data_IF_131468992693
#
_entry.id   IF_131468992693
#
_cell.length_a   1.000
_cell.length_b   1.000
_cell.length_c   1.000
_cell.angle_alpha   90.00
_cell.angle_beta   90.00
_cell.angle_gamma   90.00
#
_symmetry.space_group_name_H-M   'P 1'
#
loop_
_entity.id
_entity.type
_entity.pdbx_description
1 polymer ?
#
# COMPACT_ATOMS: atom_id res chain seq x y z
N UNK A 1 -60.19 -3.42 45.47
CA UNK A 1 -59.04 -4.48 45.16
C UNK A 1 -59.47 -4.32 43.65
N UNK A 2 -58.64 -4.27 42.47
CA UNK A 2 -59.25 -3.71 41.06
C UNK A 2 -58.01 -4.39 40.50
N UNK A 3 -58.24 -5.67 39.78
CA UNK A 3 -56.77 -6.44 39.11
C UNK A 3 -56.77 -5.43 37.84
N UNK A 4 -55.48 -5.06 37.38
CA UNK A 4 -55.82 -4.31 36.55
C UNK A 4 -54.68 -5.84 35.60
N UNK A 5 -55.69 -6.26 34.61
CA UNK A 5 -55.37 -7.40 33.53
C UNK A 5 -54.82 -6.26 32.49
N UNK A 6 -53.39 -7.09 32.25
CA UNK A 6 -52.92 -6.44 30.91
C UNK A 6 -52.80 -6.88 29.81
N UNK A 7 -53.69 -6.44 28.50
CA UNK A 7 -53.82 -6.47 27.59
C UNK A 7 -52.38 -7.50 26.86
N UNK A 8 -53.06 -8.55 26.20
CA UNK A 8 -52.07 -9.46 25.84
C UNK A 8 -51.10 -9.12 24.76
N UNK A 9 -52.63 -8.47 23.60
CA UNK A 9 -51.89 -7.43 22.27
C UNK A 9 -50.90 -6.56 22.53
N UNK A 10 -50.35 -6.17 23.74
CA UNK A 10 -49.48 -5.59 24.04
C UNK A 10 -48.53 -5.88 24.83
N UNK A 11 -48.10 -6.49 25.13
CA UNK A 11 -47.38 -7.89 26.06
C UNK A 11 -46.71 -8.57 24.50
N UNK A 12 -47.64 -8.31 24.15
CA UNK A 12 -47.03 -9.34 22.09
C UNK A 12 -46.01 -8.36 21.29
N UNK A 13 -46.54 -7.30 21.45
CA UNK A 13 -46.26 -6.17 20.74
C UNK A 13 -44.43 -5.79 21.04
N UNK A 14 -44.19 -5.35 22.17
CA UNK A 14 -43.38 -5.28 23.20
C UNK A 14 -42.03 -6.61 23.11
N UNK A 15 -42.25 -7.63 23.15
CA UNK A 15 -41.72 -9.08 22.93
C UNK A 15 -41.12 -9.19 21.79
N UNK A 16 -42.25 -8.68 20.56
CA UNK A 16 -41.08 -8.56 18.78
C UNK A 16 -40.26 -7.49 19.13
N UNK A 17 -40.54 -6.14 19.58
CA UNK A 17 -39.59 -5.06 19.37
C UNK A 17 -37.93 -5.58 20.10
N UNK A 18 -38.16 -6.12 21.18
CA UNK A 18 -36.86 -6.61 22.20
C UNK A 18 -36.54 -7.70 21.49
N UNK A 19 -36.87 -8.39 21.02
CA UNK A 19 -36.33 -9.63 20.34
C UNK A 19 -35.53 -9.04 18.77
N UNK A 20 -36.02 -8.18 18.40
CA UNK A 20 -35.42 -7.19 16.63
C UNK A 20 -34.67 -6.76 17.62
N UNK A 21 -34.56 -5.76 18.57
CA UNK A 21 -33.07 -4.86 19.34
C UNK A 21 -31.82 -5.93 19.47
N UNK A 22 -32.35 -7.26 20.23
CA UNK A 22 -31.19 -7.90 20.93
C UNK A 22 -30.56 -8.43 19.22
N UNK A 23 -30.82 -9.14 18.01
CA UNK A 23 -30.28 -9.62 16.99
C UNK A 23 -29.94 -8.66 16.43
N UNK A 24 -30.05 -6.99 16.56
CA UNK A 24 -29.29 -5.96 15.74
C UNK A 24 -27.67 -5.35 16.55
N UNK A 25 -27.91 -5.82 18.06
CA UNK A 25 -26.76 -5.61 18.69
C UNK A 25 -25.99 -6.68 18.45
N UNK A 26 -25.86 -8.02 18.66
CA UNK A 26 -25.34 -8.81 18.31
C UNK A 26 -24.48 -9.35 17.27
N UNK A 27 -25.04 -8.89 15.90
CA UNK A 27 -24.38 -8.59 14.67
C UNK A 27 -23.72 -7.12 14.26
N UNK A 28 -23.94 -6.08 14.43
CA UNK A 28 -23.75 -5.32 14.96
C UNK A 28 -22.02 -5.01 15.64
N UNK A 29 -22.47 -5.71 16.99
CA UNK A 29 -20.85 -6.12 17.20
C UNK A 29 -19.63 -6.88 16.73
N UNK A 30 -20.05 -8.28 15.99
CA UNK A 30 -18.95 -8.74 15.33
C UNK A 30 -18.86 -8.20 13.97
N UNK A 31 -19.48 -7.48 13.12
CA UNK A 31 -18.89 -6.17 12.02
C UNK A 31 -18.23 -5.57 12.64
N UNK A 32 -18.47 -4.66 13.81
CA UNK A 32 -17.49 -3.19 14.42
C UNK A 32 -16.55 -4.47 15.26
N UNK A 33 -16.50 -5.41 15.36
CA UNK A 33 -15.39 -6.16 16.11
C UNK A 33 -14.47 -6.33 14.83
N UNK A 34 -15.21 -6.96 13.98
CA UNK A 34 -13.77 -7.47 12.81
C UNK A 34 -13.61 -6.43 11.92
N UNK A 35 -14.36 -5.38 11.79
CA UNK A 35 -13.70 -3.67 11.10
C UNK A 35 -12.41 -3.24 11.85
N UNK A 36 -12.45 -3.52 13.35
CA UNK A 36 -11.44 -2.66 14.16
C UNK A 36 -9.89 -3.88 14.16
N UNK A 37 -10.20 -5.11 13.88
CA UNK A 37 -9.47 -6.14 13.94
C UNK A 37 -8.93 -6.05 12.46
N UNK A 38 -9.43 -5.91 11.32
CA UNK A 38 -9.50 -5.84 9.91
C UNK A 38 -8.39 -4.14 10.01
N UNK A 39 -8.63 -3.27 10.68
CA UNK A 39 -8.26 -1.90 11.21
C UNK A 39 -6.76 -2.29 11.41
N UNK A 40 -6.34 -2.93 12.61
CA UNK A 40 -5.29 -2.65 13.42
C UNK A 40 -4.16 -3.27 12.47
N UNK A 41 -4.79 -4.79 12.17
CA UNK A 41 -3.67 -5.58 11.30
C UNK A 41 -3.39 -4.71 9.79
N UNK A 42 -4.00 -4.00 9.25
CA UNK A 42 -3.80 -3.05 8.15
C UNK A 42 -3.21 -2.08 8.31
N UNK A 43 -3.11 -1.23 9.45
CA UNK A 43 -2.15 -0.83 10.57
C UNK A 43 -0.90 -1.04 10.49
N UNK A 44 -0.77 -2.46 11.02
CA UNK A 44 0.26 -3.25 11.35
C UNK A 44 1.34 -3.43 9.73
N UNK A 45 0.79 -4.13 8.70
CA UNK A 45 0.93 -4.44 7.36
C UNK A 45 1.73 -2.97 6.46
N UNK A 46 1.02 -1.87 7.00
CA UNK A 46 1.18 -0.41 6.06
C UNK A 46 2.43 -0.42 7.02
N UNK A 47 2.82 -0.15 8.64
CA UNK A 47 4.24 0.10 8.61
C UNK A 47 5.48 -0.93 8.47
N UNK A 48 5.31 -2.35 8.34
CA UNK A 48 6.15 -2.88 7.89
C UNK A 48 5.75 -2.86 6.15
N UNK A 49 5.01 -2.50 5.22
CA UNK A 49 5.72 -1.97 3.87
C UNK A 49 6.06 -0.67 4.01
N UNK A 50 6.00 -0.07 4.96
CA UNK A 50 6.30 1.95 5.00
C UNK A 50 8.04 1.43 5.31
N UNK A 51 8.34 0.30 5.88
CA UNK A 51 9.71 0.13 6.29
C UNK A 51 10.31 -0.32 4.85
N UNK A 52 9.96 -0.43 3.49
CA UNK A 52 10.14 -1.00 2.38
C UNK A 52 11.30 -0.02 1.94
N UNK A 53 10.26 1.26 1.38
CA UNK A 53 10.82 2.22 0.51
C UNK A 53 11.61 3.59 1.84
N UNK A 54 11.85 3.13 2.75
CA UNK A 54 12.63 3.90 3.19
C UNK A 54 13.89 3.64 3.57
N UNK A 55 13.85 1.82 3.88
CA UNK A 55 14.82 1.16 3.70
C UNK A 55 15.77 1.41 2.21
N UNK A 56 14.72 1.29 1.09
CA UNK A 56 15.32 1.49 -0.18
C UNK A 56 16.41 3.09 -0.28
N UNK A 57 15.51 4.09 0.36
CA UNK A 57 16.46 5.65 0.46
C UNK A 57 17.44 5.70 0.93
N UNK A 58 17.64 5.00 1.99
CA UNK A 58 18.74 5.10 2.92
C UNK A 58 19.65 4.28 1.92
N UNK A 59 19.36 2.98 1.45
CA UNK A 59 20.63 2.13 1.12
C UNK A 59 20.93 3.04 -0.50
N UNK A 60 19.41 3.00 -0.99
CA UNK A 60 19.92 4.26 -2.10
C UNK A 60 20.92 5.56 -2.11
N UNK A 61 20.94 6.06 -1.26
CA UNK A 61 21.27 7.12 -0.43
C UNK A 61 23.18 6.59 0.02
N UNK A 62 22.93 5.80 0.81
CA UNK A 62 24.10 5.33 1.49
C UNK A 62 25.49 4.85 0.31
N UNK A 63 24.98 4.34 -0.63
CA UNK A 63 25.68 3.51 -1.45
C UNK A 63 25.53 4.49 -3.05
N UNK A 64 25.21 5.95 -2.40
CA UNK A 64 25.29 6.77 -3.59
C UNK A 64 26.61 7.13 -4.64
N UNK A 65 27.13 6.69 -3.57
CA UNK A 65 29.01 6.52 -4.47
C UNK A 65 29.31 5.59 -5.67
N UNK A 66 29.75 5.87 -6.61
CA UNK A 66 29.73 5.53 -7.65
C UNK A 66 31.30 4.47 -7.85
N UNK A 67 31.88 4.34 -6.70
CA UNK A 67 32.87 3.74 -6.15
C UNK A 67 32.32 2.02 -5.84
N UNK A 68 30.78 2.08 -5.22
CA UNK A 68 30.39 0.95 -4.92
C UNK A 68 29.74 -0.29 -5.98
N UNK A 69 29.34 0.74 -6.74
CA UNK A 69 28.80 -0.15 -8.08
C UNK A 69 29.32 0.36 -9.23
N UNK A 70 29.95 0.98 -9.93
CA UNK A 70 30.51 1.43 -10.64
C UNK A 70 30.35 0.36 -12.47
N UNK A 71 29.98 -0.71 -12.09
CA UNK A 71 29.20 -1.35 -13.32
C UNK A 71 28.08 -1.04 -14.06
N UNK A 72 27.07 0.04 -12.65
CA UNK A 72 25.77 0.31 -13.42
C UNK A 72 25.37 1.74 -11.99
N UNK A 73 25.92 2.47 -12.22
CA UNK A 73 25.67 3.70 -11.05
C UNK A 73 24.00 3.81 -11.02
N UNK A 74 23.36 3.53 -11.71
CA UNK A 74 21.65 4.09 -12.04
C UNK A 74 20.75 2.67 -11.54
N UNK A 75 22.02 1.77 -10.47
CA UNK A 75 20.79 1.03 -9.57
C UNK A 75 20.62 2.22 -8.35
N UNK A 76 21.92 2.77 -7.76
CA UNK A 76 21.13 3.60 -6.74
C UNK A 76 20.07 4.47 -6.83
N UNK A 77 20.27 5.20 -8.29
CA UNK A 77 19.41 6.50 -8.78
C UNK A 77 17.66 5.62 -8.35
N UNK A 78 17.72 4.66 -9.00
CA UNK A 78 16.12 3.99 -9.14
C UNK A 78 15.72 3.65 -7.52
N UNK A 79 16.75 3.17 -6.83
CA UNK A 79 16.18 3.15 -5.31
C UNK A 79 15.58 4.50 -4.79
N UNK A 80 16.58 5.40 -5.18
CA UNK A 80 16.46 6.61 -4.22
C UNK A 80 14.44 7.37 -5.08
N UNK A 81 14.56 7.28 -6.07
CA UNK A 81 13.78 7.81 -6.90
C UNK A 81 11.97 7.41 -6.92
N UNK A 82 12.31 5.77 -6.90
CA UNK A 82 11.40 4.64 -6.34
C UNK A 82 10.91 4.73 -5.36
N UNK A 83 11.68 5.06 -4.34
CA UNK A 83 11.37 5.28 -2.68
C UNK A 83 11.05 6.73 -2.51
N UNK A 84 11.29 7.68 -2.86
CA UNK A 84 10.71 8.97 -2.95
C UNK A 84 9.39 9.34 -3.35
N UNK A 85 8.89 8.79 -4.18
CA UNK A 85 7.89 9.00 -4.93
C UNK A 85 6.63 7.62 -4.02
N UNK A 86 7.36 6.71 -3.80
CA UNK A 86 7.04 5.51 -2.97
C UNK A 86 6.27 6.66 -1.14
N UNK A 87 6.88 7.18 -1.01
CA UNK A 87 6.61 7.64 0.36
C UNK A 87 5.98 8.95 -0.09
N UNK A 88 6.05 9.55 -1.00
CA UNK A 88 5.04 10.59 -1.63
C UNK A 88 3.66 10.47 -1.61
N UNK A 89 3.43 8.98 -2.17
CA UNK A 89 2.14 8.78 -2.74
C UNK A 89 1.44 8.26 -1.35
N UNK A 90 2.08 7.87 -0.26
CA UNK A 90 1.52 7.26 1.25
C UNK A 90 0.89 8.73 1.62
N UNK A 91 1.92 9.63 1.66
CA UNK A 91 2.10 11.11 2.19
C UNK A 91 0.06 11.49 1.57
N UNK A 92 0.21 11.30 0.43
CA UNK A 92 -0.39 11.97 -0.49
C UNK A 92 -2.29 10.90 -0.36
N UNK A 93 -1.84 10.11 -0.14
CA UNK A 93 -2.99 9.11 0.12
C UNK A 93 -3.97 9.38 1.29
N UNK A 94 -2.68 9.77 2.58
CA UNK A 94 -3.39 9.76 3.80
C UNK A 94 -3.81 10.91 3.80
N UNK A 95 -3.56 12.42 3.40
CA UNK A 95 -3.89 13.91 2.93
C UNK A 95 -5.35 13.35 2.26
N UNK A 96 -5.60 12.80 1.35
CA UNK A 96 -6.66 12.64 0.56
C UNK A 96 -7.79 11.83 1.45
N UNK A 97 -7.10 10.79 2.27
CA UNK A 97 -8.65 10.06 3.42
C UNK A 97 -9.25 11.15 4.21
N UNK A 98 -7.92 11.76 4.43
CA UNK A 98 -7.96 13.14 5.81
C UNK A 98 -9.18 14.21 4.79
N UNK A 99 -9.27 14.32 3.68
CA UNK A 99 -9.47 15.26 3.06
C UNK A 99 -10.96 15.18 2.30
N UNK A 100 -11.31 13.71 2.97
CA UNK A 100 -12.80 13.22 2.04
C UNK A 100 -13.39 13.04 3.61
N UNK A 101 -13.09 13.05 4.64
CA UNK A 101 -13.87 13.03 5.92
C UNK A 101 -14.08 14.41 6.00
N UNK A 102 -13.32 15.03 5.75
CA UNK A 102 -13.21 17.04 6.01
C UNK A 102 -14.40 17.33 4.87
N UNK A 103 -14.50 17.03 4.32
CA UNK A 103 -15.07 17.34 2.28
C UNK A 103 -16.73 16.58 2.74
N UNK A 104 -17.22 15.79 3.21
CA UNK A 104 -17.84 15.37 4.19
C UNK A 104 -18.53 16.43 5.30
N UNK A 105 -17.63 17.02 6.31
CA UNK A 105 -18.18 17.42 7.71
C UNK A 105 -18.17 19.37 7.30
N UNK A 106 -17.58 19.82 5.99
CA UNK A 106 -17.65 21.28 5.25
C UNK A 106 -17.88 20.67 3.84
N UNK A 107 -19.28 21.17 3.77
CA UNK A 107 -19.70 21.23 2.51
C UNK A 107 -19.17 21.97 1.19
N UNK A 108 -17.60 21.96 0.92
CA UNK A 108 -17.30 23.48 0.11
C UNK A 108 -16.63 22.78 -1.06
N UNK A 109 -17.34 23.50 -2.43
CA UNK A 109 -16.67 23.38 -3.61
C UNK A 109 -15.08 22.66 -3.63
N UNK A 110 -14.31 23.47 -3.20
CA UNK A 110 -12.99 23.88 -2.76
C UNK A 110 -12.47 22.21 -2.42
N UNK A 111 -13.07 22.23 -1.34
CA UNK A 111 -12.09 20.83 -1.30
C UNK A 111 -12.29 19.76 -1.84
N UNK A 112 -13.40 19.35 -2.79
CA UNK A 112 -13.85 18.76 -3.86
C UNK A 112 -12.93 18.99 -4.93
N UNK A 113 -12.37 19.94 -5.72
CA UNK A 113 -11.65 20.03 -6.46
C UNK A 113 -10.48 19.83 -6.45
N UNK A 114 -9.85 19.84 -4.77
CA UNK A 114 -8.29 19.39 -4.89
C UNK A 114 -8.60 17.61 -4.43
N UNK A 115 -9.29 17.21 -4.13
CA UNK A 115 -9.36 15.95 -3.66
C UNK A 115 -9.28 15.42 -5.15
N UNK A 116 -9.97 15.94 -5.86
CA UNK A 116 -10.19 15.42 -7.82
C UNK A 116 -8.45 15.40 -7.90
N UNK A 117 -7.81 16.74 -7.75
CA UNK A 117 -6.72 16.62 -8.26
C UNK A 117 -4.97 16.04 -7.63
N UNK A 118 -5.58 16.14 -6.50
CA UNK A 118 -4.79 14.87 -5.84
C UNK A 118 -5.00 13.23 -5.96
N UNK A 119 -6.33 13.19 -6.30
CA UNK A 119 -6.43 11.58 -7.09
C UNK A 119 -5.79 11.83 -8.47
N UNK A 120 -5.65 12.40 -9.61
CA UNK A 120 -5.23 12.32 -10.70
C UNK A 120 -3.78 12.49 -10.74
N UNK A 121 -3.25 13.09 -9.67
CA UNK A 121 -2.00 12.95 -9.20
C UNK A 121 -1.16 11.81 -8.57
N UNK A 122 -1.86 11.29 -7.83
CA UNK A 122 -1.52 9.47 -7.51
C UNK A 122 -1.67 8.89 -8.75
N UNK A 123 -2.99 8.95 -9.39
CA UNK A 123 -2.86 7.82 -10.59
C UNK A 123 -1.46 8.00 -11.66
N UNK A 124 -0.96 9.30 -11.99
CA UNK A 124 -0.13 9.69 -12.88
C UNK A 124 1.35 9.31 -11.69
N UNK A 125 1.59 9.60 -10.39
CA UNK A 125 2.77 8.67 -9.73
C UNK A 125 2.90 7.14 -10.58
N UNK A 126 1.30 6.28 -10.38
CA UNK A 126 1.52 5.25 -10.13
C UNK A 126 2.01 4.48 -11.50
N UNK A 127 1.25 5.71 -12.13
CA UNK A 127 1.82 5.19 -14.60
C UNK A 127 3.45 5.40 -13.81
N UNK A 128 3.85 6.25 -13.35
CA UNK A 128 5.36 6.68 -13.41
C UNK A 128 6.32 5.89 -12.91
N UNK A 129 5.72 5.34 -11.80
CA UNK A 129 5.98 4.22 -10.76
C UNK A 129 6.84 2.68 -11.66
N UNK A 130 5.54 2.46 -12.35
CA UNK A 130 5.45 1.62 -13.18
C UNK A 130 6.55 1.43 -14.16
N UNK A 131 6.89 2.49 -15.07
CA UNK A 131 7.66 2.80 -16.17
C UNK A 131 9.20 2.49 -15.45
N UNK A 132 9.10 3.25 -14.26
CA UNK A 132 10.37 3.70 -13.81
C UNK A 132 10.86 2.14 -13.07
N UNK A 133 9.62 1.15 -12.43
CA UNK A 133 10.12 -0.34 -12.43
C UNK A 133 10.50 -1.04 -13.27
N UNK A 134 10.08 -0.73 -14.36
CA UNK A 134 10.41 -1.78 -15.93
C UNK A 134 11.88 -1.60 -16.02
N UNK A 135 12.14 0.00 -16.27
CA UNK A 135 13.70 0.33 -15.95
C UNK A 135 14.85 0.47 -15.05
N UNK A 136 14.22 0.09 -13.62
CA UNK A 136 15.01 -0.67 -12.90
C UNK A 136 15.18 -1.82 -13.05
N UNK A 137 14.10 -2.49 -13.35
CA UNK A 137 14.15 -4.21 -14.02
C UNK A 137 15.29 -4.59 -14.92
N UNK A 138 15.52 -3.77 -15.89
CA UNK A 138 16.40 -3.67 -16.74
C UNK A 138 17.80 -3.11 -16.59
N UNK A 139 17.93 -2.82 -15.50
CA UNK A 139 18.97 -2.34 -15.40
C UNK A 139 19.88 -3.46 -14.07
N UNK A 140 18.99 -3.70 -13.49
CA UNK A 140 19.10 -4.75 -12.45
C UNK A 140 19.42 -5.80 -13.13
N UNK A 141 18.96 -6.63 -14.13
CA UNK A 141 19.00 -8.10 -14.34
C UNK A 141 20.07 -7.89 -15.51
N UNK A 142 20.39 -6.59 -16.40
CA UNK A 142 21.38 -6.54 -17.36
C UNK A 142 22.65 -6.87 -17.12
N UNK A 143 22.97 -6.57 -15.52
CA UNK A 143 24.19 -6.80 -14.50
C UNK A 143 24.46 -8.58 -14.12
N UNK A 144 23.58 -8.81 -13.85
CA UNK A 144 22.89 -10.32 -13.21
C UNK A 144 24.07 -11.12 -13.63
N UNK A 145 24.10 -11.37 -14.71
CA UNK A 145 25.51 -12.13 -15.35
C UNK A 145 27.18 -11.51 -15.29
N UNK A 146 27.44 -10.99 -15.37
CA UNK A 146 28.56 -9.72 -15.00
C UNK A 146 29.19 -8.85 -14.28
N UNK A 147 28.48 -9.19 -12.84
CA UNK A 147 28.43 -8.63 -11.54
C UNK A 147 29.39 -9.77 -10.84
N UNK A 148 30.61 -8.95 -10.05
CA UNK A 148 31.43 -9.80 -9.31
C UNK A 148 31.23 -8.80 -8.11
N UNK A 149 31.45 -10.06 -7.32
CA UNK A 149 31.20 -9.91 -5.57
C UNK A 149 32.51 -9.53 -4.90
N UNK A 150 33.57 -10.56 -5.32
CA UNK A 150 34.81 -10.44 -4.71
C UNK A 150 35.69 -8.97 -4.99
N UNK A 151 36.30 -8.56 -4.04
CA UNK A 151 37.01 -7.35 -4.47
C UNK A 151 38.18 -8.05 -4.51
N UNK A 152 38.85 -8.71 -5.41
CA UNK A 152 40.37 -8.73 -5.44
C UNK A 152 41.30 -7.35 -5.57
N UNK A 153 42.14 -6.89 -4.80
CA UNK A 153 43.04 -5.87 -5.35
C UNK A 153 43.90 -5.98 -5.83
N UNK A 154 44.36 -7.33 -6.27
CA UNK A 154 45.42 -7.36 -7.23
C UNK A 154 45.07 -6.86 -8.94
N UNK A 155 43.87 -6.60 -9.23
CA UNK A 155 43.55 -6.89 -10.59
C UNK A 155 42.59 -5.25 -10.73
N UNK A 156 43.16 -4.43 -11.59
CA UNK A 156 42.53 -3.43 -11.64
C UNK A 156 41.35 -3.72 -13.09
N UNK A 157 41.35 -4.86 -13.21
CA UNK A 157 40.20 -4.59 -13.91
C UNK A 157 38.79 -5.22 -13.42
N UNK A 158 38.99 -5.57 -12.20
CA UNK A 158 37.49 -5.62 -11.33
C UNK A 158 37.21 -4.38 -10.63
N UNK A 159 37.74 -3.28 -11.35
CA UNK A 159 37.00 -2.06 -10.53
C UNK A 159 35.81 -1.69 -11.33
N UNK A 160 35.12 -2.20 -12.82
CA UNK A 160 34.53 -1.69 -13.28
C UNK A 160 33.33 -2.86 -13.50
N UNK A 161 33.65 -4.23 -13.01
CA UNK A 161 32.48 -5.23 -12.78
C UNK A 161 32.02 -5.08 -11.44
N UNK A 162 32.77 -4.97 -10.51
CA UNK A 162 32.42 -4.66 -9.17
C UNK A 162 30.96 -4.00 -8.64
N UNK A 163 29.71 -5.03 -7.76
CA UNK A 163 29.30 -4.34 -7.09
C UNK A 163 29.09 -4.88 -5.77
N UNK A 164 28.39 -4.03 -4.91
CA UNK A 164 28.89 -4.28 -3.26
C UNK A 164 27.36 -5.47 -3.49
N UNK A 165 27.20 -6.16 -2.86
CA UNK A 165 26.28 -7.66 -3.02
C UNK A 165 25.06 -6.92 -2.26
N UNK A 166 25.19 -5.75 -0.82
CA UNK A 166 24.51 -5.37 -0.19
C UNK A 166 23.06 -4.55 -1.44
N UNK A 167 23.84 -3.36 -1.62
CA UNK A 167 23.02 -3.40 -2.47
C UNK A 167 22.64 -3.64 -3.96
N UNK A 168 23.03 -4.64 -4.01
CA UNK A 168 22.62 -5.72 -5.50
C UNK A 168 21.52 -6.37 -4.79
N UNK A 169 21.51 -6.99 -3.69
CA UNK A 169 20.54 -7.95 -3.16
C UNK A 169 19.58 -7.37 -2.81
N UNK A 170 19.97 -6.05 -2.27
CA UNK A 170 18.36 -5.28 -2.02
C UNK A 170 17.76 -4.68 -3.05
N UNK A 171 18.16 -4.36 -4.00
CA UNK A 171 17.43 -3.89 -5.04
C UNK A 171 16.50 -5.06 -6.03
N UNK A 172 17.40 -6.50 -5.97
CA UNK A 172 16.92 -7.72 -6.76
C UNK A 172 15.94 -8.19 -5.86
N UNK A 173 15.81 -8.19 -4.25
CA UNK A 173 14.82 -8.32 -3.38
C UNK A 173 13.05 -7.35 -3.67
N UNK A 174 13.83 -6.07 -3.71
CA UNK A 174 13.01 -5.23 -3.84
C UNK A 174 11.94 -4.97 -4.76
N UNK A 175 12.96 -5.23 -6.11
CA UNK A 175 11.94 -5.40 -7.45
C UNK A 175 10.76 -6.25 -7.41
N UNK A 176 11.62 -7.99 -6.91
CA UNK A 176 10.59 -8.90 -6.74
C UNK A 176 9.25 -8.79 -5.80
N UNK A 177 9.55 -7.99 -4.48
CA UNK A 177 8.11 -7.71 -3.63
C UNK A 177 7.72 -6.84 -4.15
N UNK A 178 8.12 -5.24 -5.09
CA UNK A 178 6.92 -4.78 -5.70
C UNK A 178 6.36 -5.42 -6.64
N UNK A 179 6.79 -6.16 -7.35
CA UNK A 179 5.98 -6.86 -8.51
C UNK A 179 4.77 -7.67 -7.82
N UNK A 180 5.21 -8.37 -6.93
CA UNK A 180 4.04 -9.53 -5.79
C UNK A 180 2.77 -8.62 -5.85
N UNK A 181 3.13 -7.10 -5.03
CA UNK A 181 2.46 -6.13 -4.16
C UNK A 181 1.32 -5.89 -5.54
N UNK A 182 2.69 -5.33 -6.88
CA UNK A 182 1.34 -4.77 -8.06
C UNK A 182 0.20 -6.11 -8.27
N UNK A 183 0.90 -7.02 -8.40
CA UNK A 183 -0.21 -8.30 -8.75
C UNK A 183 -1.07 -8.36 -8.06
N UNK A 184 -0.55 -7.80 -6.67
CA UNK A 184 -2.26 -8.77 -5.44
C UNK A 184 -2.97 -7.59 -5.54
N UNK A 185 -2.55 -6.19 -5.61
CA UNK A 185 -3.52 -5.42 -5.86
C UNK A 185 -4.12 -4.89 -7.33
N UNK A 186 -3.45 -5.57 -8.31
CA UNK A 186 -4.64 -5.77 -9.48
C UNK A 186 -5.78 -7.06 -8.98
N UNK A 187 -5.13 -8.07 -8.72
CA UNK A 187 -5.59 -9.48 -8.27
C UNK A 187 -7.03 -8.40 -7.54
N UNK A 188 -7.05 -8.09 -6.51
CA UNK A 188 -7.78 -7.79 -5.80
C UNK A 188 -9.27 -6.61 -5.94
N UNK A 189 -8.46 -6.08 -6.89
CA UNK A 189 -8.99 -4.85 -7.99
C UNK A 189 -10.41 -5.64 -8.96
N UNK A 190 -9.57 -6.74 -9.36
CA UNK A 190 -10.57 -7.61 -10.51
C UNK A 190 -11.08 -8.95 -9.63
N UNK A 191 -11.08 -8.99 -8.57
CA UNK A 191 -12.45 -9.97 -7.84
C UNK A 191 -13.46 -8.95 -7.30
N UNK A 192 -13.54 -7.99 -6.70
CA UNK A 192 -14.65 -7.16 -6.60
C UNK A 192 -15.23 -6.68 -7.33
N UNK A 193 -14.92 -6.68 -8.53
CA UNK A 193 -15.71 -6.49 -10.15
C UNK A 193 -15.98 -7.28 -10.83
N UNK A 194 -16.27 -8.85 -9.67
CA UNK A 194 -16.42 -9.97 -10.77
C UNK A 194 -17.39 -10.34 -9.87
N UNK A 195 -17.58 -9.87 -8.37
CA UNK A 195 -18.86 -10.23 -7.37
C UNK A 195 -20.31 -9.64 -7.79
N UNK A 196 -19.81 -7.98 -8.22
CA UNK A 196 -21.00 -7.66 -8.58
C UNK A 196 -21.63 -7.58 -9.37
N UNK A 197 -21.36 -8.43 -10.57
CA UNK A 197 -21.87 -9.23 -11.78
C UNK A 197 -22.72 -10.24 -11.83
N UNK A 198 -22.86 -10.81 -10.24
CA UNK A 198 -23.14 -11.85 -9.96
C UNK A 198 -24.71 -12.01 -9.30
N UNK A 199 -24.91 -10.84 -8.59
CA UNK A 199 -26.01 -10.14 -7.83
C UNK A 199 -27.18 -9.75 -9.15
N UNK A 200 -26.99 -9.54 -10.21
CA UNK A 200 -27.65 -9.15 -11.24
C UNK A 200 -28.84 -9.73 -11.96
N UNK A 201 -28.36 -11.18 -11.79
CA UNK A 201 -28.73 -12.52 -12.82
C UNK A 201 -29.70 -13.57 -12.01
#
# INVERSE_FOLDING_TARGET
MKSIDADPFLVNSINKQSSNGNRNHSWTGRIVAGASILSIVGVIILILLLGIPISALVIGVRYRDPRYCPIEPRISLFLIVSGSISIGSIIFAILISLMTIFSIYQRSSVSIILAIILWIILILSSIFLIVWLIIGSVWTFSVHNRVIHDYDRINHFYLYTYCHPVLYKFTFVYLIVTYILIAISCCSRCFNCKSHSEEEN
#
